data_IF_257385892042
#
_entry.id   IF_257385892042
#
_cell.length_a   1.000
_cell.length_b   1.000
_cell.length_c   1.000
_cell.angle_alpha   90.00
_cell.angle_beta   90.00
_cell.angle_gamma   90.00
#
_symmetry.space_group_name_H-M   'P 1'
#
loop_
_entity.id
_entity.type
_entity.pdbx_description
1 polymer ?
#
# COMPACT_ATOMS: atom_id res chain seq x y z
N UNK A 1 1.01 -2.31 24.28
CA UNK A 1 1.75 -2.89 23.85
C UNK A 1 3.13 -2.25 24.51
N UNK A 2 3.67 -0.87 24.87
CA UNK A 2 4.57 -0.71 25.69
C UNK A 2 4.66 -1.78 27.20
N UNK A 3 3.97 -1.48 27.50
CA UNK A 3 3.73 -2.28 28.63
C UNK A 3 3.95 -3.27 29.50
N UNK A 4 3.41 -4.63 28.02
CA UNK A 4 3.43 -5.90 27.90
C UNK A 4 5.19 -6.06 27.56
N UNK A 5 5.84 -5.00 27.27
CA UNK A 5 7.34 -5.14 26.64
C UNK A 5 8.01 -5.04 27.62
N UNK A 6 7.66 -3.52 28.67
CA UNK A 6 8.62 -2.97 29.98
C UNK A 6 8.33 -4.08 31.35
N UNK A 7 6.85 -3.91 31.38
CA UNK A 7 6.55 -4.17 32.38
C UNK A 7 6.42 -6.15 32.80
N UNK A 8 5.60 -6.53 31.22
CA UNK A 8 4.75 -7.48 31.43
C UNK A 8 3.61 -8.19 32.07
N UNK A 9 3.16 -9.08 31.98
CA UNK A 9 1.94 -9.48 32.72
C UNK A 9 2.25 -11.07 33.22
N UNK A 10 1.60 -10.92 34.55
CA UNK A 10 1.28 -12.45 34.55
C UNK A 10 0.32 -13.42 34.25
N UNK A 11 1.18 -14.61 33.79
CA UNK A 11 0.39 -15.69 32.87
C UNK A 11 0.73 -17.04 33.61
N UNK A 12 -0.56 -18.08 32.85
CA UNK A 12 0.02 -19.56 33.53
C UNK A 12 0.29 -19.86 32.39
N UNK A 13 1.41 -20.72 32.86
CA UNK A 13 1.54 -21.83 31.92
C UNK A 13 1.06 -23.32 32.01
N UNK A 14 0.35 -23.45 31.37
CA UNK A 14 -0.61 -24.94 31.32
C UNK A 14 0.48 -26.65 31.03
N UNK A 15 1.82 -25.86 30.19
CA UNK A 15 2.17 -27.29 30.41
C UNK A 15 3.51 -27.36 31.30
N UNK A 16 3.84 -25.93 32.45
CA UNK A 16 4.85 -26.24 33.03
C UNK A 16 4.08 -26.44 34.54
N UNK A 17 2.99 -26.12 34.48
CA UNK A 17 2.02 -25.68 36.01
C UNK A 17 2.98 -24.87 36.58
N UNK A 18 3.21 -23.60 36.31
CA UNK A 18 3.63 -22.41 36.97
C UNK A 18 3.21 -21.01 35.96
N UNK A 19 3.06 -19.85 37.08
CA UNK A 19 3.02 -18.55 36.89
C UNK A 19 4.62 -17.93 36.62
N UNK A 20 4.18 -17.42 35.21
CA UNK A 20 5.22 -16.28 35.00
C UNK A 20 5.50 -14.86 34.03
N UNK A 21 5.78 -14.35 34.14
CA UNK A 21 5.45 -12.78 33.68
C UNK A 21 6.06 -12.94 31.88
N UNK A 22 4.69 -12.77 31.55
CA UNK A 22 4.80 -12.73 30.01
C UNK A 22 5.35 -12.10 29.58
N UNK A 23 6.00 -11.49 28.43
CA UNK A 23 6.38 -10.18 27.39
C UNK A 23 6.06 -10.48 26.15
N UNK A 24 5.69 -9.28 25.84
CA UNK A 24 4.88 -9.44 24.41
C UNK A 24 5.76 -8.20 23.32
N UNK A 25 6.01 -8.27 22.18
CA UNK A 25 6.73 -7.35 21.32
C UNK A 25 5.94 -7.52 20.10
N UNK A 26 5.65 -6.80 19.25
CA UNK A 26 5.38 -6.74 17.90
C UNK A 26 6.37 -6.15 16.81
N UNK A 27 6.92 -7.28 16.36
CA UNK A 27 7.88 -7.19 15.24
C UNK A 27 7.39 -6.49 13.80
N UNK A 28 5.88 -7.23 13.31
CA UNK A 28 5.29 -7.02 12.21
C UNK A 28 3.96 -6.92 11.95
N UNK A 29 3.12 -6.24 11.63
CA UNK A 29 2.12 -6.57 11.08
C UNK A 29 1.62 -6.88 10.04
N UNK A 30 0.96 -7.87 9.71
CA UNK A 30 0.19 -7.99 7.90
C UNK A 30 -0.65 -7.50 7.92
N UNK A 31 -1.19 -6.32 7.27
CA UNK A 31 -1.78 -5.57 7.24
C UNK A 31 -2.58 -5.44 5.66
N UNK A 32 -4.05 -5.42 5.05
CA UNK A 32 -4.78 -5.66 3.84
C UNK A 32 -4.25 -4.26 3.33
N UNK A 33 -4.86 -4.13 2.03
CA UNK A 33 -4.60 -2.28 1.74
C UNK A 33 -5.24 -1.17 2.15
N UNK A 34 -6.33 -1.41 2.44
CA UNK A 34 -7.12 -0.07 3.13
C UNK A 34 -6.30 0.14 4.90
N UNK A 35 -6.28 -1.27 4.94
CA UNK A 35 -5.62 -0.95 7.03
C UNK A 35 -4.05 0.15 6.75
N UNK A 36 -3.37 -0.24 5.10
CA UNK A 36 -2.08 0.33 5.17
C UNK A 36 -2.32 1.74 5.15
N UNK A 37 -3.11 2.20 4.48
CA UNK A 37 -3.40 3.64 4.36
C UNK A 37 -3.37 4.36 6.02
N UNK A 38 -4.20 3.66 7.18
CA UNK A 38 -4.11 4.05 8.56
C UNK A 38 -2.57 3.71 9.05
N UNK A 39 -2.05 3.15 8.71
CA UNK A 39 -0.64 2.52 9.57
C UNK A 39 0.42 3.66 8.87
N UNK A 40 0.36 4.20 7.65
CA UNK A 40 1.14 4.88 6.82
C UNK A 40 1.39 6.39 7.08
N UNK A 41 0.22 6.45 6.99
CA UNK A 41 -0.50 7.94 6.39
C UNK A 41 -0.86 7.96 5.12
N UNK A 42 -0.36 7.22 4.67
CA UNK A 42 -1.01 7.28 3.00
C UNK A 42 -2.33 7.19 2.61
N UNK A 43 -2.58 7.93 1.48
CA UNK A 43 -4.07 7.51 0.70
C UNK A 43 -4.11 6.70 -0.18
N UNK A 44 -4.73 5.46 0.52
CA UNK A 44 -5.45 4.13 -0.40
C UNK A 44 -6.33 4.34 -1.46
N UNK A 45 -6.97 5.65 -1.71
CA UNK A 45 -7.83 6.09 -2.62
C UNK A 45 -7.46 7.11 -3.49
N UNK A 46 -8.20 7.48 -4.07
CA UNK A 46 -7.83 8.51 -5.30
C UNK A 46 -6.95 8.71 -6.07
N UNK A 47 -6.43 9.59 -6.62
CA UNK A 47 -5.29 9.69 -7.49
C UNK A 47 -3.36 9.38 -6.90
N UNK A 48 -3.42 9.37 -5.64
CA UNK A 48 -2.44 8.61 -4.27
C UNK A 48 -2.55 7.32 -4.51
N UNK A 49 -3.66 6.62 -4.71
CA UNK A 49 -3.66 4.98 -4.36
C UNK A 49 -2.84 4.20 -4.32
N UNK A 50 -2.06 4.22 -4.97
CA UNK A 50 -0.58 3.03 -5.61
C UNK A 50 0.22 3.39 -4.39
N UNK A 51 0.41 2.91 -3.89
CA UNK A 51 1.89 2.98 -2.42
C UNK A 51 2.66 2.60 -3.02
N UNK A 52 3.26 2.07 -4.52
CA UNK A 52 4.29 1.76 -5.07
C UNK A 52 4.76 3.19 -5.68
N UNK A 53 3.87 3.41 -6.37
CA UNK A 53 4.17 4.93 -7.29
C UNK A 53 3.94 5.63 -6.50
N UNK A 54 3.67 5.99 -5.63
CA UNK A 54 3.27 7.31 -4.36
C UNK A 54 2.67 8.70 -5.17
N UNK A 55 3.27 9.54 -4.77
CA UNK A 55 2.93 11.08 -5.79
C UNK A 55 3.24 11.07 -6.99
N UNK A 56 4.20 9.24 -7.95
CA UNK A 56 4.61 9.56 -8.96
C UNK A 56 3.64 8.95 -10.06
N UNK A 57 2.75 8.78 -8.99
CA UNK A 57 1.49 8.05 -10.29
C UNK A 57 1.07 8.57 -11.41
N UNK A 58 1.03 8.70 -12.74
CA UNK A 58 0.23 8.77 -14.19
C UNK A 58 -1.10 8.57 -13.81
N UNK A 59 -1.75 8.07 -12.66
CA UNK A 59 -2.74 8.08 -12.51
C UNK A 59 -3.71 9.67 -12.83
N UNK A 60 -5.23 9.44 -13.73
CA UNK A 60 -5.73 11.12 -13.54
C UNK A 60 -7.19 10.71 -13.50
N UNK A 61 -7.54 11.80 -13.11
CA UNK A 61 -9.07 12.00 -13.03
C UNK A 61 -10.47 11.98 -14.20
N UNK A 62 -11.16 11.11 -14.54
CA UNK A 62 -11.93 11.06 -15.18
C UNK A 62 -12.72 12.20 -15.51
N UNK A 63 -13.27 12.95 -16.15
CA UNK A 63 -13.73 14.43 -16.71
C UNK A 63 -15.11 13.96 -15.98
N UNK A 64 -15.94 13.13 -16.42
CA UNK A 64 -17.42 12.72 -16.94
C UNK A 64 -17.96 12.13 -15.89
N UNK A 65 -16.83 10.38 -15.43
CA UNK A 65 -17.55 9.66 -14.20
C UNK A 65 -16.91 9.94 -12.55
N UNK A 66 -16.06 11.23 -12.60
CA UNK A 66 -15.37 12.04 -11.36
C UNK A 66 -14.74 10.71 -10.63
N UNK A 67 -13.70 9.83 -11.34
CA UNK A 67 -13.21 8.58 -10.62
C UNK A 67 -12.29 8.52 -11.19
N UNK A 68 -10.77 8.41 -10.47
CA UNK A 68 -9.70 8.13 -10.93
C UNK A 68 -9.45 7.12 -12.13
N UNK A 69 -8.72 6.92 -12.61
CA UNK A 69 -8.34 6.09 -13.41
C UNK A 69 -6.89 5.61 -13.45
N UNK A 70 -6.70 4.09 -13.71
CA UNK A 70 -5.27 3.57 -13.57
C UNK A 70 -5.12 3.50 -15.02
N UNK A 71 -6.23 3.29 -15.98
CA UNK A 71 -6.16 2.62 -17.29
C UNK A 71 -4.64 3.00 -17.98
N UNK A 72 -4.01 4.32 -17.75
CA UNK A 72 -2.75 4.08 -18.70
C UNK A 72 -1.79 4.02 -17.88
N UNK A 73 -1.20 3.53 -16.39
CA UNK A 73 -0.35 3.48 -15.54
C UNK A 73 0.19 2.06 -15.60
N UNK A 74 -0.08 1.00 -16.38
CA UNK A 74 0.25 0.08 -16.06
C UNK A 74 2.01 0.12 -17.53
N UNK A 75 1.63 0.85 -18.09
CA UNK A 75 3.47 1.04 -19.11
C UNK A 75 4.50 1.48 -17.76
N UNK A 76 4.54 1.97 -17.13
CA UNK A 76 5.67 2.08 -15.98
C UNK A 76 5.81 0.45 -15.12
N UNK A 77 5.70 -0.75 -15.69
CA UNK A 77 6.15 -1.38 -14.80
C UNK A 77 6.87 -2.67 -15.90
N UNK A 78 6.62 -1.67 -17.38
CA UNK A 78 7.42 -2.65 -18.32
C UNK A 78 8.85 -2.39 -18.21
N UNK A 79 9.89 -3.21 -18.51
CA UNK A 79 11.13 -3.21 -18.55
C UNK A 79 11.66 -1.62 -19.26
N UNK A 80 13.16 -1.50 -18.50
CA UNK A 80 13.22 0.24 -18.84
C UNK A 80 13.55 0.57 -20.11
N UNK A 81 13.76 -0.73 -20.73
CA UNK A 81 14.25 -0.82 -22.15
C UNK A 81 12.65 -0.96 -22.84
N UNK A 82 12.00 -1.22 -22.84
CA UNK A 82 10.83 -1.59 -23.52
C UNK A 82 10.12 -0.67 -23.93
N UNK A 83 10.43 -0.41 -25.83
CA UNK A 83 9.46 0.33 -27.01
C UNK A 83 8.15 1.34 -25.89
N UNK A 84 7.47 0.11 -25.30
CA UNK A 84 6.23 1.33 -24.97
C UNK A 84 6.32 1.82 -23.53
N UNK A 85 7.12 1.45 -22.45
CA UNK A 85 7.21 2.22 -21.51
C UNK A 85 7.57 3.94 -21.74
N UNK A 86 8.19 4.23 -22.86
CA UNK A 86 7.92 5.66 -23.21
C UNK A 86 6.83 6.10 -23.99
N UNK A 87 5.73 5.47 -24.47
CA UNK A 87 4.88 5.55 -25.66
C UNK A 87 3.48 6.21 -24.35
N UNK A 88 3.31 7.50 -24.26
CA UNK A 88 2.63 7.90 -23.72
C UNK A 88 1.15 8.36 -25.48
N UNK A 89 1.68 7.88 -26.60
CA UNK A 89 0.50 8.40 -27.50
C UNK A 89 -0.55 7.21 -27.65
N UNK A 90 -0.04 6.21 -27.85
CA UNK A 90 -0.67 4.92 -28.36
C UNK A 90 -1.35 4.15 -27.44
N UNK A 91 -1.25 4.21 -26.15
CA UNK A 91 -2.12 4.09 -25.13
C UNK A 91 -2.74 4.48 -24.29
N UNK A 92 -3.14 6.51 -24.43
CA UNK A 92 -4.15 7.19 -23.83
C UNK A 92 -5.58 7.21 -25.32
N UNK A 93 -6.56 6.99 -23.95
CA UNK A 93 -7.83 6.62 -24.94
C UNK A 93 -8.14 8.50 -25.12
N UNK A 94 -8.61 8.06 -26.28
CA UNK A 94 -9.29 9.93 -26.32
C UNK A 94 -8.35 10.84 -26.99
N UNK A 95 -6.96 10.58 -27.15
CA UNK A 95 -6.03 11.55 -27.32
C UNK A 95 -5.27 10.93 -29.25
N UNK A 96 -5.82 11.79 -29.95
CA UNK A 96 -5.53 12.00 -31.37
C UNK A 96 -4.77 12.72 -31.33
N UNK A 97 -3.45 12.18 -31.93
CA UNK A 97 -2.52 13.08 -32.44
C UNK A 97 -2.08 13.63 -33.63
N UNK A 98 -2.55 15.07 -34.57
CA UNK A 98 -2.68 15.10 -35.36
C UNK A 98 -0.75 15.03 -36.42
#
# INVERSE_FOLDING_TARGET
>A
MKELWVIGTSTYDVSRDQMFIMKAAIIWTISDFPAYGMLSGWSTHGLMGCPICMEKSDANWLKFSGKPSYFDCHRKFLPMNHRYRKDKKSFIAGRVVR
#
